data_IF_034401076252
#
_entry.id   IF_034401076252
#
_cell.length_a   1.000
_cell.length_b   1.000
_cell.length_c   1.000
_cell.angle_alpha   90.00
_cell.angle_beta   90.00
_cell.angle_gamma   90.00
#
_symmetry.space_group_name_H-M   'P 1'
#
loop_
_entity.id
_entity.type
_entity.pdbx_description
1 polymer ?
#
# COMPACT_ATOMS: atom_id res chain seq x y z
N UNK A 1 -17.55 49.16 -17.62
CA UNK A 1 -16.89 48.75 -16.77
C UNK A 1 -17.71 47.60 -16.15
N UNK A 2 -17.20 46.36 -16.52
CA UNK A 2 -17.68 45.18 -15.49
C UNK A 2 -16.50 44.45 -14.73
N UNK A 3 -17.45 44.04 -13.71
CA UNK A 3 -16.71 43.58 -12.19
C UNK A 3 -15.44 41.77 -12.55
N UNK A 4 -14.48 42.39 -12.53
CA UNK A 4 -13.29 41.26 -12.25
C UNK A 4 -13.34 40.87 -10.59
N UNK A 5 -14.58 39.97 -10.09
CA UNK A 5 -14.65 38.76 -9.17
C UNK A 5 -15.47 37.75 -9.35
N UNK A 6 -15.49 36.71 -10.02
CA UNK A 6 -15.21 35.57 -9.79
C UNK A 6 -14.37 34.18 -10.47
N UNK A 7 -13.50 34.23 -9.82
CA UNK A 7 -12.40 33.08 -10.23
C UNK A 7 -12.99 32.13 -9.16
N UNK A 8 -14.07 30.99 -9.96
CA UNK A 8 -14.48 29.72 -9.05
C UNK A 8 -13.17 28.98 -8.70
N UNK A 9 -12.69 28.77 -7.76
CA UNK A 9 -11.80 28.02 -6.86
C UNK A 9 -12.18 26.74 -8.00
N UNK A 10 -10.81 25.96 -8.31
CA UNK A 10 -11.21 24.29 -8.68
C UNK A 10 -11.00 23.37 -7.37
N UNK A 11 -12.42 22.41 -7.78
CA UNK A 11 -12.70 21.82 -6.79
C UNK A 11 -11.31 20.59 -7.12
N UNK A 12 -11.20 20.19 -5.61
CA UNK A 12 -10.10 19.85 -5.07
C UNK A 12 -10.30 17.84 -5.30
N UNK A 13 -10.96 17.47 -6.40
CA UNK A 13 -11.48 16.10 -6.69
C UNK A 13 -10.93 15.58 -8.22
N UNK A 14 -10.12 15.97 -9.05
CA UNK A 14 -9.73 16.06 -10.08
C UNK A 14 -8.15 15.83 -10.24
N UNK A 15 -7.20 15.68 -9.36
CA UNK A 15 -5.60 15.78 -10.05
C UNK A 15 -5.59 14.40 -10.18
N UNK A 16 -5.28 14.29 -11.12
CA UNK A 16 -5.05 13.00 -12.44
C UNK A 16 -4.70 11.76 -11.84
N UNK A 17 -5.37 10.85 -11.11
CA UNK A 17 -5.03 9.50 -11.30
C UNK A 17 -4.00 8.98 -12.21
N UNK A 18 -2.46 8.45 -12.07
CA UNK A 18 -1.94 8.26 -13.00
C UNK A 18 -2.57 6.92 -14.01
N UNK A 19 -2.90 6.90 -15.17
CA UNK A 19 -3.12 5.97 -16.14
C UNK A 19 -2.92 4.13 -15.85
N UNK A 20 -1.72 4.24 -15.24
CA UNK A 20 -1.06 2.95 -14.58
C UNK A 20 -1.56 2.18 -12.77
N UNK A 21 -2.70 3.17 -12.20
CA UNK A 21 -2.99 2.46 -11.04
C UNK A 21 -3.91 1.53 -11.60
N UNK A 22 -3.41 0.18 -10.64
CA UNK A 22 -4.27 -1.11 -10.38
C UNK A 22 -5.71 -0.37 -9.40
N UNK A 23 -7.12 -0.24 -9.68
CA UNK A 23 -7.63 0.05 -9.31
C UNK A 23 -7.41 -0.24 -7.66
N UNK A 24 -7.32 0.33 -6.73
CA UNK A 24 -7.10 0.37 -5.74
C UNK A 24 -8.41 -0.28 -4.49
N UNK A 25 -8.36 -1.23 -3.54
CA UNK A 25 -9.39 -2.18 -2.87
C UNK A 25 -10.04 -0.57 -2.31
N UNK A 26 -11.18 -0.18 -1.95
CA UNK A 26 -11.86 0.41 -1.85
C UNK A 26 -12.71 -0.43 -0.30
N UNK A 27 -12.42 -0.41 0.88
CA UNK A 27 -13.01 -1.07 1.82
C UNK A 27 -14.36 -0.61 2.30
N UNK A 28 -15.39 0.24 2.18
CA UNK A 28 -16.17 0.36 1.37
C UNK A 28 -17.03 -0.03 -0.10
N UNK A 29 -16.13 -0.40 -0.77
CA UNK A 29 -16.49 -1.53 -1.78
C UNK A 29 -16.96 -3.09 -1.09
N UNK A 30 -16.17 -3.52 -0.18
CA UNK A 30 -15.71 -4.86 0.88
C UNK A 30 -17.23 -4.79 1.88
N UNK A 31 -17.37 -3.49 2.56
CA UNK A 31 -18.61 -3.08 3.45
C UNK A 31 -19.84 -3.04 2.42
N UNK A 32 -20.13 -2.29 1.19
CA UNK A 32 -21.41 -1.95 0.73
C UNK A 32 -21.54 -3.51 0.46
N UNK A 33 -20.95 -4.17 -0.34
CA UNK A 33 -20.87 -5.53 -1.00
C UNK A 33 -21.60 -6.82 0.29
N UNK A 34 -20.60 -6.86 1.39
CA UNK A 34 -21.24 -7.27 2.42
C UNK A 34 -22.62 -7.23 3.32
N UNK A 35 -22.80 -6.20 3.32
CA UNK A 35 -23.98 -4.72 4.02
C UNK A 35 -24.87 -5.34 2.65
N UNK A 36 -24.90 -4.94 1.46
CA UNK A 36 -25.99 -5.16 0.79
C UNK A 36 -26.66 -6.71 0.20
N UNK A 37 -25.89 -7.58 0.52
CA UNK A 37 -25.61 -9.20 0.56
C UNK A 37 -26.61 -9.14 1.98
N UNK A 38 -26.09 -8.84 2.96
CA UNK A 38 -27.22 -8.94 4.04
C UNK A 38 -28.64 -8.17 4.54
N UNK A 39 -28.49 -7.85 3.72
CA UNK A 39 -29.92 -6.79 3.36
C UNK A 39 -30.77 -7.59 2.51
N UNK A 40 -30.37 -8.17 1.69
CA UNK A 40 -30.88 -9.50 0.82
C UNK A 40 -30.96 -10.62 1.96
N UNK A 41 -30.45 -11.13 2.36
CA UNK A 41 -30.32 -12.31 3.28
C UNK A 41 -31.68 -11.89 4.60
N UNK A 42 -31.63 -11.04 4.75
CA UNK A 42 -32.46 -10.19 6.08
C UNK A 42 -33.96 -10.08 4.84
N UNK A 43 -34.31 -10.25 4.39
CA UNK A 43 -35.55 -9.72 3.38
C UNK A 43 -36.69 -11.02 3.36
N UNK A 44 -37.70 -10.74 3.90
CA UNK A 44 -38.67 -11.85 4.16
C UNK A 44 -39.48 -12.20 3.52
N UNK A 45 -39.27 -12.42 2.08
CA UNK A 45 -39.67 -12.72 0.50
C UNK A 45 -38.40 -12.66 -0.06
N UNK A 46 -37.27 -13.09 0.66
CA UNK A 46 -35.54 -13.14 -0.30
C UNK A 46 -35.72 -14.75 -0.45
N UNK A 47 -34.65 -14.79 -1.31
CA UNK A 47 -34.41 -16.26 -2.12
C UNK A 47 -33.78 -17.17 -0.43
N UNK A 48 -33.49 -16.76 0.51
CA UNK A 48 -32.63 -16.92 1.59
C UNK A 48 -33.83 -17.37 2.89
N UNK A 49 -33.79 -18.94 3.52
CA UNK A 49 -34.23 -19.13 4.10
C UNK A 49 -33.24 -18.98 5.89
N UNK A 50 -33.66 -17.74 6.61
CA UNK A 50 -33.87 -17.72 7.97
C UNK A 50 -33.74 -18.24 8.90
N UNK A 51 -33.74 -19.47 8.78
CA UNK A 51 -33.26 -20.57 10.04
C UNK A 51 -31.90 -20.83 9.32
N UNK A 52 -31.83 -21.07 8.06
CA UNK A 52 -30.42 -21.63 7.64
C UNK A 52 -29.10 -21.48 8.56
N UNK A 53 -28.27 -22.39 8.45
CA UNK A 53 -27.37 -22.24 9.54
C UNK A 53 -26.04 -21.29 8.84
N UNK A 54 -25.92 -21.65 7.62
CA UNK A 54 -24.98 -20.49 6.73
C UNK A 54 -25.54 -19.41 6.84
N UNK A 55 -26.61 -19.20 6.59
CA UNK A 55 -27.30 -17.53 6.60
C UNK A 55 -27.45 -16.94 7.64
N UNK A 56 -27.42 -17.44 8.99
CA UNK A 56 -27.53 -16.90 10.43
C UNK A 56 -25.69 -16.74 10.34
N UNK A 57 -25.15 -17.60 10.22
CA UNK A 57 -23.27 -17.34 10.41
C UNK A 57 -23.14 -16.42 9.77
N UNK A 58 -23.59 -16.01 8.22
CA UNK A 58 -23.22 -15.14 7.41
C UNK A 58 -23.57 -13.25 8.10
N UNK A 59 -24.73 -13.47 8.14
CA UNK A 59 -25.24 -12.08 9.18
C UNK A 59 -24.17 -11.92 10.77
N UNK A 60 -24.16 -12.49 11.68
CA UNK A 60 -23.69 -12.44 12.69
C UNK A 60 -22.20 -11.83 12.39
N UNK A 61 -21.71 -12.70 11.39
CA UNK A 61 -19.98 -12.16 10.67
C UNK A 61 -19.94 -10.91 10.43
N UNK A 62 -20.81 -10.45 9.35
CA UNK A 62 -21.73 -8.87 8.99
C UNK A 62 -21.07 -8.53 10.35
N UNK A 63 -21.80 -8.21 11.00
CA UNK A 63 -22.32 -7.78 12.07
C UNK A 63 -21.21 -7.27 13.23
N UNK A 64 -20.29 -8.61 13.15
CA UNK A 64 -18.94 -8.30 14.05
C UNK A 64 -18.17 -7.59 13.37
N UNK A 65 -17.85 -6.82 12.17
CA UNK A 65 -17.16 -6.23 11.48
C UNK A 65 -17.58 -4.76 11.27
N UNK A 66 -19.20 -4.09 11.75
CA UNK A 66 -19.60 -3.12 11.83
C UNK A 66 -19.16 -1.64 11.95
N UNK A 67 -17.92 -2.00 12.86
CA UNK A 67 -17.05 -0.36 13.18
C UNK A 67 -15.64 -0.73 12.63
N UNK A 68 -15.36 -2.25 12.05
CA UNK A 68 -13.69 -2.54 11.72
C UNK A 68 -13.54 -2.94 10.09
N UNK A 69 -14.73 -2.51 9.35
CA UNK A 69 -14.65 -3.03 8.26
C UNK A 69 -13.15 -2.47 7.58
N UNK A 70 -12.57 -1.57 7.52
CA UNK A 70 -11.14 -0.76 7.07
C UNK A 70 -10.36 -1.58 7.90
N UNK A 71 -9.91 -2.17 8.91
CA UNK A 71 -8.57 -2.96 9.47
C UNK A 71 -9.09 -4.65 9.79
N UNK A 72 -10.08 -4.60 9.75
CA UNK A 72 -10.46 -6.09 9.81
C UNK A 72 -10.20 -7.11 8.41
N UNK A 73 -8.98 -7.95 8.63
CA UNK A 73 -8.60 -9.10 7.46
C UNK A 73 -9.66 -9.65 6.89
N UNK A 74 -10.59 -10.12 8.18
CA UNK A 74 -11.52 -11.23 7.79
C UNK A 74 -12.79 -10.55 7.15
N UNK A 75 -12.87 -9.30 6.87
CA UNK A 75 -13.66 -8.69 6.31
C UNK A 75 -13.35 -8.41 4.93
N UNK A 76 -12.22 -8.63 4.51
CA UNK A 76 -11.31 -8.60 3.07
C UNK A 76 -11.62 -9.92 2.90
N UNK A 77 -11.36 -10.63 3.33
CA UNK A 77 -11.36 -12.27 2.64
C UNK A 77 -12.83 -12.99 2.71
N UNK A 78 -13.41 -12.75 3.39
CA UNK A 78 -15.24 -12.85 3.48
C UNK A 78 -15.32 -11.93 2.16
N UNK A 79 -15.46 -11.00 2.06
CA UNK A 79 -15.84 -10.26 0.55
C UNK A 79 -15.37 -10.73 -0.73
N UNK A 80 -13.75 -11.25 -0.84
CA UNK A 80 -13.47 -11.81 -2.03
C UNK A 80 -14.18 -13.29 -2.25
N UNK A 81 -14.39 -13.85 -0.87
CA UNK A 81 -15.18 -15.34 -0.96
C UNK A 81 -16.58 -15.09 -2.28
N UNK A 82 -17.27 -13.90 -1.32
CA UNK A 82 -18.68 -13.58 -1.82
C UNK A 82 -18.10 -13.20 -2.94
N UNK A 83 -17.49 -12.36 -3.66
CA UNK A 83 -16.91 -11.66 -5.46
C UNK A 83 -16.80 -13.00 -5.84
N UNK A 84 -16.34 -14.26 -5.08
CA UNK A 84 -15.94 -15.24 -6.49
C UNK A 84 -17.55 -16.06 -6.45
N UNK A 85 -17.97 -16.23 -5.37
CA UNK A 85 -19.72 -17.07 -5.54
C UNK A 85 -20.14 -16.14 -7.04
N UNK A 86 -20.32 -14.46 -6.52
CA UNK A 86 -21.02 -14.06 -7.41
C UNK A 86 -20.53 -14.22 -9.03
N UNK A 87 -18.97 -14.06 -9.06
CA UNK A 87 -18.94 -14.46 -10.65
C UNK A 87 -19.00 -15.90 -11.13
N UNK A 88 -18.82 -16.77 -10.01
CA UNK A 88 -19.23 -18.04 -11.01
C UNK A 88 -20.81 -18.30 -10.85
N UNK A 89 -21.58 -17.32 -10.28
CA UNK A 89 -23.02 -17.57 -10.89
C UNK A 89 -23.31 -16.99 -12.17
N UNK A 90 -22.96 -15.86 -12.05
CA UNK A 90 -22.50 -14.80 -13.62
C UNK A 90 -22.24 -15.41 -14.21
N UNK A 91 -21.28 -16.83 -14.45
CA UNK A 91 -20.71 -17.61 -15.46
C UNK A 91 -21.77 -18.24 -15.41
N UNK A 92 -22.51 -18.68 -14.52
CA UNK A 92 -23.21 -19.95 -14.73
C UNK A 92 -24.58 -19.37 -15.19
N UNK A 93 -25.03 -18.58 -15.35
CA UNK A 93 -26.49 -18.33 -15.37
C UNK A 93 -26.37 -16.83 -16.83
N UNK A 94 -25.64 -16.37 -17.39
CA UNK A 94 -24.98 -15.04 -17.96
C UNK A 94 -25.82 -13.49 -17.32
N UNK A 95 -26.83 -14.11 -16.64
CA UNK A 95 -27.53 -12.68 -15.75
C UNK A 95 -27.56 -13.08 -14.34
N UNK A 96 -27.18 -12.46 -13.44
CA UNK A 96 -27.42 -12.59 -11.99
C UNK A 96 -28.51 -11.77 -11.50
N UNK A 97 -28.85 -11.96 -10.87
CA UNK A 97 -29.75 -10.98 -9.47
C UNK A 97 -30.11 -11.38 -8.07
N UNK A 98 -29.28 -11.23 -7.01
CA UNK A 98 -29.17 -11.47 -5.43
C UNK A 98 -31.02 -11.37 -4.92
N UNK A 99 -31.77 -11.14 -5.35
CA UNK A 99 -32.88 -11.12 -4.98
C UNK A 99 -33.63 -12.59 -5.83
N UNK A 100 -33.58 -12.99 -6.31
CA UNK A 100 -33.68 -14.51 -7.09
C UNK A 100 -32.56 -15.50 -7.26
N UNK A 101 -31.48 -15.28 -7.85
CA UNK A 101 -30.21 -16.21 -7.64
C UNK A 101 -29.52 -16.06 -5.66
N UNK A 102 -29.95 -17.06 -5.21
CA UNK A 102 -29.63 -16.98 -4.11
C UNK A 102 -27.71 -17.93 -3.86
N UNK A 103 -26.97 -17.03 -3.36
CA UNK A 103 -25.57 -17.60 -2.59
C UNK A 103 -26.25 -19.12 -1.96
N UNK A 104 -25.40 -20.31 -1.92
CA UNK A 104 -24.96 -21.22 -1.13
C UNK A 104 -24.06 -20.41 0.03
N UNK A 105 -24.57 -20.34 1.40
CA UNK A 105 -23.35 -20.26 2.65
C UNK A 105 -23.20 -21.42 2.92
N UNK A 106 -21.86 -21.52 3.36
CA UNK A 106 -21.31 -22.30 4.03
C UNK A 106 -21.15 -22.69 5.45
N UNK A 107 -21.65 -23.96 6.00
CA UNK A 107 -21.85 -24.08 6.93
C UNK A 107 -21.01 -23.67 8.20
N UNK A 108 -19.24 -23.62 7.71
CA UNK A 108 -18.37 -23.11 8.18
C UNK A 108 -17.85 -22.25 7.69
N UNK A 109 -18.06 -21.07 7.98
CA UNK A 109 -17.88 -19.89 7.42
C UNK A 109 -16.69 -19.02 7.77
N UNK A 110 -16.20 -19.33 9.02
CA UNK A 110 -14.67 -19.43 9.47
C UNK A 110 -13.46 -20.31 8.27
N UNK A 111 -13.72 -21.28 8.38
CA UNK A 111 -12.64 -22.17 7.66
C UNK A 111 -12.85 -21.60 6.44
N UNK A 112 -13.92 -20.99 5.37
CA UNK A 112 -13.97 -20.72 4.30
C UNK A 112 -13.24 -19.47 4.46
N UNK A 113 -13.32 -18.56 5.06
CA UNK A 113 -12.73 -17.07 5.14
C UNK A 113 -10.99 -17.37 5.10
N UNK A 114 -10.55 -18.48 6.36
CA UNK A 114 -9.55 -18.93 6.39
C UNK A 114 -8.66 -19.11 5.20
N UNK A 115 -9.52 -20.31 4.45
CA UNK A 115 -9.30 -21.02 3.22
C UNK A 115 -8.94 -20.42 2.19
N UNK A 116 -9.98 -19.19 1.73
CA UNK A 116 -9.52 -17.83 1.05
C UNK A 116 -8.52 -16.83 1.68
N UNK A 117 -7.93 -16.65 2.73
CA UNK A 117 -6.84 -16.10 3.02
C UNK A 117 -5.56 -17.00 2.89
N UNK A 118 -5.51 -18.43 3.03
CA UNK A 118 -4.76 -19.26 2.90
C UNK A 118 -4.30 -19.60 1.17
N UNK A 119 -5.55 -19.32 0.33
CA UNK A 119 -5.31 -19.72 -0.87
C UNK A 119 -4.22 -18.22 -1.22
N UNK A 120 -5.03 -16.87 -0.94
CA UNK A 120 -4.86 -14.92 -1.72
C UNK A 120 -3.15 -15.21 -0.95
N UNK A 121 -3.01 -15.19 -0.01
CA UNK A 121 -1.68 -15.21 0.87
C UNK A 121 -0.80 -15.85 0.70
N UNK A 122 -0.71 -17.76 -0.03
CA UNK A 122 0.01 -18.44 -0.09
C UNK A 122 0.52 -19.12 0.93
N UNK A 123 0.05 -18.86 2.44
CA UNK A 123 0.46 -19.14 3.77
C UNK A 123 0.48 -20.84 3.57
N UNK A 124 1.61 -21.45 3.43
CA UNK A 124 1.90 -22.67 3.92
C UNK A 124 1.85 -23.44 1.81
N UNK A 125 2.03 -22.37 1.22
CA UNK A 125 2.28 -22.87 -0.09
C UNK A 125 4.18 -23.29 -0.18
N UNK A 126 4.88 -24.09 -0.24
CA UNK A 126 5.94 -24.65 -0.55
C UNK A 126 6.15 -24.35 -1.63
N UNK A 127 6.78 -23.24 -2.71
CA UNK A 127 7.04 -23.32 -3.58
C UNK A 127 7.03 -24.30 -4.70
N UNK A 128 6.37 -24.44 -5.83
CA UNK A 128 7.04 -26.00 -5.93
C UNK A 128 8.51 -25.80 -6.27
N UNK A 129 9.21 -26.45 -6.32
CA UNK A 129 10.38 -26.53 -6.35
C UNK A 129 11.42 -27.18 -7.49
N UNK A 130 10.39 -26.12 -8.89
CA UNK A 130 11.34 -25.84 -9.79
C UNK A 130 11.50 -24.21 -9.42
N UNK A 131 12.49 -24.13 -9.03
CA UNK A 131 13.74 -23.00 -8.83
C UNK A 131 14.26 -23.24 -10.00
N UNK A 132 13.61 -22.00 -10.59
CA UNK A 132 14.88 -22.13 -11.84
C UNK A 132 15.99 -21.73 -11.44
N UNK A 133 16.74 -22.63 -11.19
CA UNK A 133 17.91 -22.02 -10.77
C UNK A 133 18.99 -21.61 -11.56
N UNK A 134 20.47 -20.63 -11.42
CA UNK A 134 21.29 -20.41 -12.01
C UNK A 134 21.64 -21.59 -12.60
N UNK A 135 21.70 -22.20 -12.31
CA UNK A 135 22.54 -24.21 -13.04
C UNK A 135 21.78 -24.59 -13.97
N UNK A 136 20.50 -23.94 -13.55
CA UNK A 136 19.40 -24.29 -15.20
C UNK A 136 19.22 -23.97 -15.94
N UNK A 137 19.43 -22.49 -15.90
CA UNK A 137 19.51 -21.19 -16.74
C UNK A 137 21.12 -21.35 -17.61
N UNK A 138 22.00 -21.45 -16.33
CA UNK A 138 23.06 -21.28 -16.71
C UNK A 138 24.39 -22.70 -16.13
N UNK A 139 24.22 -23.86 -17.20
CA UNK A 139 24.72 -24.62 -17.03
C UNK A 139 26.19 -24.89 -17.13
N UNK A 140 26.94 -24.07 -18.17
CA UNK A 140 28.70 -23.84 -17.84
C UNK A 140 28.70 -23.29 -16.63
N UNK A 141 29.52 -23.46 -16.15
CA UNK A 141 29.76 -22.82 -14.31
C UNK A 141 30.55 -21.31 -14.49
N UNK A 142 31.16 -20.69 -16.08
CA UNK A 142 31.78 -19.66 -16.34
C UNK A 142 30.50 -18.50 -16.55
N UNK A 143 29.84 -19.30 -17.35
CA UNK A 143 28.60 -18.29 -17.90
C UNK A 143 27.96 -17.61 -16.94
N UNK A 144 27.62 -18.92 -15.63
CA UNK A 144 26.82 -18.81 -14.22
C UNK A 144 27.36 -17.83 -13.19
N UNK A 145 28.64 -17.85 -13.16
CA UNK A 145 29.45 -16.96 -12.76
C UNK A 145 29.66 -15.56 -13.01
N UNK A 146 29.66 -15.63 -14.53
CA UNK A 146 29.40 -13.75 -14.81
C UNK A 146 28.11 -13.45 -14.48
N UNK A 147 26.84 -14.40 -14.87
CA UNK A 147 25.65 -13.88 -14.48
C UNK A 147 25.14 -13.41 -13.09
N UNK A 148 25.86 -14.41 -11.92
CA UNK A 148 26.39 -14.04 -10.64
C UNK A 148 26.71 -12.49 -10.52
N UNK A 149 27.92 -12.12 -10.98
CA UNK A 149 28.85 -11.45 -10.97
C UNK A 149 27.44 -10.07 -11.45
N UNK A 150 27.56 -10.13 -12.40
CA UNK A 150 25.83 -8.77 -13.18
C UNK A 150 24.97 -9.00 -12.07
N UNK A 151 24.67 -9.84 -12.35
CA UNK A 151 23.19 -9.66 -10.85
C UNK A 151 23.78 -8.84 -9.36
N UNK A 152 24.66 -9.37 -9.01
CA UNK A 152 25.85 -8.71 -7.95
C UNK A 152 26.25 -7.59 -8.29
N UNK A 153 26.08 -6.78 -9.50
CA UNK A 153 26.64 -5.47 -9.67
C UNK A 153 25.36 -4.65 -9.83
N UNK A 154 24.33 -5.16 -10.32
CA UNK A 154 23.02 -4.39 -10.51
C UNK A 154 22.66 -4.45 -9.13
N UNK A 155 22.21 -5.10 -8.21
CA UNK A 155 21.77 -5.36 -6.93
C UNK A 155 22.78 -5.30 -5.83
N UNK A 156 23.29 -4.17 -5.11
CA UNK A 156 24.71 -4.51 -4.42
C UNK A 156 23.89 -5.31 -3.13
N UNK A 157 23.72 -6.44 -3.19
CA UNK A 157 23.58 -7.35 -2.37
C UNK A 157 22.74 -9.07 -3.58
N UNK A 158 22.35 -9.73 -2.31
CA UNK A 158 21.55 -10.93 -2.53
C UNK A 158 19.92 -10.62 -3.44
N UNK A 159 20.04 -10.77 -4.69
CA UNK A 159 18.95 -10.57 -5.72
C UNK A 159 17.80 -11.45 -5.15
N UNK A 160 17.58 -13.05 -4.96
CA UNK A 160 16.89 -13.40 -4.24
C UNK A 160 16.14 -12.78 -2.74
N UNK A 161 16.96 -12.38 -2.26
CA UNK A 161 16.70 -11.62 -0.58
C UNK A 161 15.76 -10.28 -1.31
N UNK A 162 16.51 -9.76 -1.95
CA UNK A 162 16.13 -8.29 -2.43
C UNK A 162 14.41 -8.83 -3.30
N UNK A 163 14.07 -9.76 -4.25
CA UNK A 163 13.07 -9.61 -4.91
C UNK A 163 11.89 -10.15 -3.67
N UNK A 164 12.45 -11.39 -2.95
CA UNK A 164 11.76 -11.69 -2.03
C UNK A 164 11.28 -10.67 -1.00
N UNK A 165 12.07 -9.81 -0.37
CA UNK A 165 11.56 -8.52 0.12
C UNK A 165 10.75 -7.46 -0.05
N UNK A 166 11.35 -7.34 -1.71
CA UNK A 166 10.02 -6.33 -2.29
C UNK A 166 8.83 -7.33 -2.74
N UNK A 167 8.81 -8.32 -3.07
CA UNK A 167 7.17 -9.05 -3.19
C UNK A 167 6.79 -9.24 -1.78
N UNK A 168 7.60 -9.37 -0.75
CA UNK A 168 6.99 -9.53 0.92
C UNK A 168 6.19 -7.86 0.65
N UNK A 169 6.67 -6.72 0.74
CA UNK A 169 6.44 -5.58 1.10
C UNK A 169 5.11 -5.13 0.24
N UNK A 170 5.45 -6.03 -0.96
CA UNK A 170 4.29 -5.48 -2.22
C UNK A 170 2.96 -6.68 -1.28
N UNK A 171 2.97 -7.58 -0.80
CA UNK A 171 1.87 -8.35 -0.62
C UNK A 171 1.36 -7.66 0.57
N UNK A 172 2.17 -7.33 1.64
CA UNK A 172 1.39 -6.42 2.79
C UNK A 172 1.17 -5.03 2.40
N UNK A 173 1.35 -4.59 1.23
CA UNK A 173 0.51 -3.10 0.58
C UNK A 173 -0.59 -4.01 0.00
N UNK A 174 -0.59 -4.92 -0.67
CA UNK A 174 -2.04 -5.06 -1.35
C UNK A 174 -3.17 -5.63 -0.09
N UNK A 175 -3.04 -6.24 0.96
CA UNK A 175 -3.42 -6.52 2.50
C UNK A 175 -3.90 -5.27 2.90
N UNK A 176 -3.30 -3.86 2.70
CA UNK A 176 -3.85 -2.39 3.35
C UNK A 176 -4.44 -1.31 2.63
N UNK A 177 -4.92 -1.05 3.44
CA UNK A 177 -6.11 0.43 2.59
C UNK A 177 -5.42 1.25 2.02
N UNK A 178 -3.78 1.51 2.69
CA UNK A 178 -3.26 3.00 2.73
C UNK A 178 -2.39 3.11 1.29
N UNK A 179 -2.17 4.01 0.83
CA UNK A 179 -1.10 4.19 -0.57
C UNK A 179 0.05 3.06 0.12
N UNK A 180 0.47 2.49 -0.81
CA UNK A 180 2.01 1.45 -1.42
C UNK A 180 3.11 2.72 -0.85
N UNK A 181 3.87 1.97 -0.32
CA UNK A 181 5.09 2.83 -0.52
C UNK A 181 5.04 3.48 -2.06
N UNK A 182 5.43 2.26 -3.32
CA UNK A 182 5.54 2.95 -3.98
C UNK A 182 4.67 4.03 -5.02
N UNK A 183 3.37 4.05 -4.22
CA UNK A 183 2.35 5.17 -4.53
C UNK A 183 2.78 6.77 -3.98
N UNK A 184 3.26 6.49 -2.68
CA UNK A 184 3.96 7.73 -1.71
C UNK A 184 5.04 8.08 -2.70
N UNK A 185 5.95 6.94 -3.34
CA UNK A 185 7.04 7.43 -4.13
C UNK A 185 6.66 8.04 -5.21
N UNK A 186 5.80 7.50 -5.95
CA UNK A 186 5.56 8.33 -7.35
C UNK A 186 5.07 10.09 -7.11
N UNK A 187 4.15 9.90 -5.96
CA UNK A 187 3.73 11.25 -5.13
C UNK A 187 4.67 12.24 -4.99
N UNK A 188 5.56 12.06 -4.71
CA UNK A 188 6.86 12.53 -4.11
C UNK A 188 7.46 12.96 -5.39
N UNK A 189 7.62 11.74 -6.33
CA UNK A 189 8.34 12.12 -7.89
C UNK A 189 7.50 13.26 -8.51
N UNK A 190 6.04 13.07 -8.71
CA UNK A 190 5.34 14.00 -9.61
C UNK A 190 5.17 15.84 -8.73
N UNK A 191 5.22 15.55 -7.22
CA UNK A 191 5.44 16.88 -7.00
C UNK A 191 6.75 17.18 -6.94
N UNK A 192 8.12 16.52 -7.02
CA UNK A 192 9.20 16.96 -7.75
C UNK A 192 9.40 17.32 -8.93
N UNK A 193 8.87 17.11 -10.21
CA UNK A 193 8.66 16.99 -10.99
C UNK A 193 8.07 18.31 -11.53
N UNK A 194 6.76 18.36 -10.77
CA UNK A 194 6.02 19.94 -10.96
C UNK A 194 7.17 21.14 -10.73
N UNK A 195 8.15 21.07 -9.66
CA UNK A 195 8.87 21.77 -9.66
C UNK A 195 10.06 21.75 -10.34
N UNK A 196 10.28 21.06 -11.41
CA UNK A 196 11.69 20.95 -12.28
C UNK A 196 12.83 20.38 -11.42
N UNK A 197 12.54 19.89 -10.51
CA UNK A 197 13.47 19.33 -9.62
C UNK A 197 14.43 17.97 -9.79
N UNK A 198 15.23 17.74 -10.06
CA UNK A 198 16.09 16.60 -10.53
C UNK A 198 15.88 15.52 -9.41
N UNK A 199 16.19 14.53 -9.04
CA UNK A 199 16.03 13.47 -8.20
C UNK A 199 16.79 12.10 -8.63
N UNK A 200 17.02 11.48 -7.59
CA UNK A 200 17.98 10.35 -7.79
C UNK A 200 16.57 9.19 -6.95
N UNK A 201 16.49 8.15 -7.56
CA UNK A 201 15.90 7.07 -6.57
C UNK A 201 16.60 6.45 -6.02
N UNK A 202 16.84 6.15 -5.17
CA UNK A 202 17.82 5.17 -4.55
C UNK A 202 17.44 3.68 -3.28
N UNK A 203 17.49 2.99 -4.79
CA UNK A 203 17.58 1.54 -3.87
C UNK A 203 18.52 0.85 -3.15
N UNK A 204 19.09 1.90 -2.42
CA UNK A 204 19.64 1.35 -1.35
C UNK A 204 19.90 0.99 0.05
N UNK A 205 19.34 -0.10 0.44
CA UNK A 205 19.16 -0.81 2.34
C UNK A 205 19.96 0.57 3.14
N UNK A 206 19.61 0.70 3.71
CA UNK A 206 19.14 1.89 4.59
C UNK A 206 19.73 3.31 4.15
N UNK A 207 19.51 3.14 3.20
CA UNK A 207 19.03 5.07 2.71
C UNK A 207 17.53 5.09 2.29
N UNK A 208 17.61 6.78 2.53
CA UNK A 208 16.40 7.54 1.70
C UNK A 208 15.89 7.01 0.43
N UNK A 209 14.91 6.57 0.21
CA UNK A 209 14.15 6.08 -0.96
C UNK A 209 14.26 6.99 -2.38
N UNK A 210 14.13 8.59 -1.71
CA UNK A 210 14.69 9.39 -3.26
C UNK A 210 16.12 10.51 -2.94
N UNK A 211 16.79 11.01 -3.87
CA UNK A 211 17.27 11.61 -2.86
C UNK A 211 17.59 13.06 -3.98
N UNK A 212 17.63 14.31 -3.26
CA UNK A 212 17.57 15.63 -4.23
C UNK A 212 18.69 16.08 -4.46
N UNK A 213 20.09 15.97 -5.22
CA UNK A 213 21.83 16.45 -5.16
C UNK A 213 21.51 17.56 -4.79
N UNK A 214 20.66 18.45 -5.55
CA UNK A 214 20.93 20.01 -5.68
C UNK A 214 20.84 20.53 -3.92
N UNK A 215 20.22 19.51 -3.14
CA UNK A 215 19.50 20.18 -1.80
C UNK A 215 20.04 19.92 -1.08
N UNK A 216 20.60 18.33 -1.18
CA UNK A 216 21.43 17.23 -0.24
C UNK A 216 20.67 16.66 0.92
N UNK A 217 18.89 16.54 -0.84
CA UNK A 217 17.75 16.36 0.42
C UNK A 217 17.78 15.02 0.39
N UNK A 218 17.21 14.03 1.58
CA UNK A 218 16.84 12.91 1.24
C UNK A 218 15.35 12.87 1.66
N UNK A 219 14.56 11.98 1.35
CA UNK A 219 12.97 11.47 1.24
C UNK A 219 12.99 9.92 1.57
N UNK A 220 12.65 9.70 3.00
CA UNK A 220 12.25 8.26 2.69
C UNK A 220 10.35 8.57 3.21
N UNK A 221 10.15 7.45 2.55
CA UNK A 221 8.74 6.89 2.60
C UNK A 221 8.45 5.71 3.59
N UNK A 222 7.17 6.63 4.29
CA UNK A 222 6.20 5.62 5.57
C UNK A 222 5.23 5.43 5.37
N UNK A 223 4.73 4.48 4.92
CA UNK A 223 2.87 4.29 4.80
C UNK A 223 2.36 3.53 6.13
N UNK A 224 2.91 2.94 6.67
CA UNK A 224 2.03 2.54 8.03
C UNK A 224 3.50 2.76 9.43
N UNK A 225 3.00 2.62 10.57
CA UNK A 225 3.86 2.84 11.82
C UNK A 225 3.60 2.28 13.18
N UNK A 226 4.72 1.86 13.31
CA UNK A 226 4.40 0.79 14.83
C UNK A 226 5.77 1.51 15.44
N UNK A 227 5.93 0.98 16.85
CA UNK A 227 7.44 1.08 17.29
C UNK A 227 8.08 0.75 17.04
N UNK A 228 7.77 -1.21 16.71
CA UNK A 228 8.99 -1.79 16.21
C UNK A 228 9.89 -1.40 14.53
N UNK A 229 9.25 -0.20 13.85
CA UNK A 229 10.08 0.39 12.80
C UNK A 229 10.47 1.29 13.12
N UNK A 230 10.78 1.94 15.03
CA UNK A 230 11.57 2.91 14.68
C UNK A 230 12.92 3.06 14.92
N UNK A 231 13.86 1.64 15.15
CA UNK A 231 14.98 1.35 14.99
C UNK A 231 15.40 1.50 13.04
N UNK A 232 14.84 0.84 12.52
CA UNK A 232 15.15 0.83 11.07
C UNK A 232 14.84 1.93 10.84
N UNK A 233 14.20 2.83 11.17
CA UNK A 233 14.29 4.68 10.22
C UNK A 233 15.35 5.09 11.00
N UNK A 234 15.44 4.98 12.18
CA UNK A 234 16.62 5.87 12.84
C UNK A 234 17.67 5.35 11.91
N UNK A 235 18.12 4.35 11.96
CA UNK A 235 18.80 3.72 11.13
C UNK A 235 19.34 4.08 9.67
N UNK A 236 18.05 4.31 8.78
CA UNK A 236 18.12 4.74 7.75
C UNK A 236 18.30 6.63 7.64
N UNK A 237 17.65 7.10 8.42
CA UNK A 237 18.05 8.00 8.92
C UNK A 237 19.87 8.79 9.03
N UNK A 238 20.31 7.52 9.87
CA UNK A 238 21.71 8.63 10.46
C UNK A 238 22.47 7.71 9.13
N UNK A 239 22.65 6.82 8.57
CA UNK A 239 23.27 6.35 7.48
C UNK A 239 23.11 7.20 6.52
N UNK A 240 22.06 7.38 5.85
CA UNK A 240 21.87 8.92 4.66
C UNK A 240 22.81 9.64 5.22
N UNK A 241 22.39 10.86 6.73
CA UNK A 241 23.04 11.68 7.04
C UNK A 241 24.60 11.61 6.94
N UNK A 242 25.22 10.03 7.41
CA UNK A 242 26.77 9.84 7.92
C UNK A 242 27.29 9.94 5.96
N UNK A 243 26.38 8.49 4.91
CA UNK A 243 26.80 8.79 3.97
C UNK A 243 26.99 9.86 2.54
N UNK A 244 25.81 10.81 2.92
CA UNK A 244 25.40 11.45 1.82
C UNK A 244 25.35 13.22 2.53
N UNK A 245 25.52 13.11 3.42
CA UNK A 245 25.91 14.54 4.38
C UNK A 245 24.54 15.43 4.05
N UNK A 246 23.43 14.67 3.98
CA UNK A 246 22.23 15.34 4.33
C UNK A 246 22.11 16.25 4.59
N UNK A 247 21.61 17.62 4.10
CA UNK A 247 21.38 19.43 4.73
C UNK A 247 19.59 19.31 5.49
N UNK A 248 18.98 18.56 4.35
CA UNK A 248 17.37 18.08 4.97
C UNK A 248 17.40 16.69 4.90
N UNK A 249 16.66 16.18 5.53
CA UNK A 249 16.24 14.46 6.18
C UNK A 249 14.51 14.88 6.07
N UNK A 250 13.76 14.41 4.93
CA UNK A 250 12.15 14.11 5.27
C UNK A 250 11.78 12.66 5.23
N UNK A 251 10.80 12.68 5.96
CA UNK A 251 10.23 11.56 6.26
C UNK A 251 8.70 11.59 6.18
N UNK A 252 8.20 11.38 4.80
CA UNK A 252 6.61 11.31 4.29
C UNK A 252 5.90 10.26 4.66
N UNK A 253 4.51 10.54 5.50
CA UNK A 253 3.74 9.43 5.28
C UNK A 253 2.47 10.08 4.78
N UNK A 254 1.54 9.15 4.07
CA UNK A 254 0.16 9.37 3.22
C UNK A 254 -0.88 10.21 4.74
N UNK A 255 -1.83 10.75 4.25
CA UNK A 255 -2.73 11.64 4.61
C UNK A 255 -3.81 10.72 5.69
N UNK A 256 -4.15 9.80 5.07
CA UNK A 256 -4.60 8.67 5.76
C UNK A 256 -4.06 7.84 6.91
N UNK A 257 -2.83 8.44 7.27
CA UNK A 257 -2.08 7.65 8.30
C UNK A 257 -3.16 8.85 9.75
N UNK A 258 -3.48 7.45 10.59
CA UNK A 258 -3.87 8.03 12.35
C UNK A 258 -3.45 9.29 12.80
N UNK A 259 -3.67 10.03 13.65
CA UNK A 259 -2.92 11.15 14.07
C UNK A 259 -2.27 10.56 15.05
N UNK A 260 -2.82 9.67 15.91
CA UNK A 260 -1.99 8.70 16.80
C UNK A 260 -0.22 8.12 16.55
N UNK A 261 -0.84 7.37 15.15
CA UNK A 261 0.34 7.27 14.30
C UNK A 261 0.97 7.97 13.69
N UNK A 262 1.01 8.90 13.58
CA UNK A 262 1.62 10.29 13.27
C UNK A 262 2.58 11.10 13.74
N UNK A 263 1.50 11.02 15.36
CA UNK A 263 2.46 11.80 17.03
C UNK A 263 3.42 11.09 17.25
N UNK A 264 2.86 9.33 17.06
CA UNK A 264 4.27 9.13 17.61
C UNK A 264 5.49 8.73 16.62
N UNK A 265 5.07 8.52 15.29
CA UNK A 265 6.19 9.15 13.80
C UNK A 265 6.91 10.27 14.50
N UNK A 266 6.21 11.67 14.61
CA UNK A 266 6.88 12.75 15.30
C UNK A 266 7.55 12.98 16.81
N UNK A 267 7.12 12.03 17.12
CA UNK A 267 8.00 12.04 18.52
C UNK A 267 10.01 11.75 17.67
N UNK A 268 9.89 11.15 16.88
CA UNK A 268 11.02 11.24 16.48
C UNK A 268 11.79 12.74 16.27
N UNK A 269 10.92 12.98 15.60
CA UNK A 269 11.24 14.85 15.34
C UNK A 269 11.84 15.66 16.64
N UNK A 270 10.88 15.31 17.62
CA UNK A 270 10.82 15.78 18.80
C UNK A 270 12.08 15.50 19.39
N UNK A 271 12.69 14.49 19.24
CA UNK A 271 13.62 14.12 20.22
C UNK A 271 15.07 15.01 20.00
N UNK A 272 15.27 15.25 18.59
CA UNK A 272 16.29 16.21 18.16
C UNK A 272 17.43 15.41 17.72
N UNK A 273 17.57 13.94 17.76
CA UNK A 273 18.44 13.36 17.30
C UNK A 273 18.87 14.01 16.13
N UNK A 274 17.70 13.66 15.58
CA UNK A 274 17.91 14.43 13.68
C UNK A 274 17.39 15.87 13.91
N UNK A 275 18.63 17.32 13.49
CA UNK A 275 18.10 18.58 14.33
C UNK A 275 17.87 18.88 12.22
N UNK A 276 18.15 18.07 11.85
CA UNK A 276 17.64 18.01 9.91
C UNK A 276 16.33 17.37 9.44
N UNK A 277 15.94 17.23 10.44
CA UNK A 277 14.77 15.96 9.96
C UNK A 277 13.57 16.57 10.24
N UNK A 278 12.67 16.87 9.00
CA UNK A 278 11.23 17.00 9.29
C UNK A 278 9.82 15.83 8.59
N UNK A 279 9.24 15.49 9.59
CA UNK A 279 8.33 14.43 9.46
C UNK A 279 7.13 15.30 8.86
N UNK A 280 6.59 15.22 7.84
CA UNK A 280 5.14 15.62 7.24
C UNK A 280 4.22 14.17 6.58
N UNK A 281 3.15 14.76 6.25
CA UNK A 281 1.92 14.17 5.75
C UNK A 281 1.76 14.51 3.90
N UNK A 282 1.94 13.57 3.15
CA UNK A 282 2.13 13.73 1.89
C UNK A 282 1.47 15.13 1.48
N UNK A 283 0.21 15.29 1.79
CA UNK A 283 -0.16 16.33 1.43
C UNK A 283 0.67 17.78 1.45
N UNK A 284 1.47 18.30 2.40
CA UNK A 284 2.41 18.85 2.70
C UNK A 284 3.24 19.16 2.35
N UNK A 285 3.99 18.12 1.46
CA UNK A 285 5.49 17.77 1.37
C UNK A 285 5.68 19.32 -0.08
N UNK A 286 4.43 19.80 -0.97
CA UNK A 286 4.90 20.42 -2.10
C UNK A 286 5.29 21.91 -1.73
N UNK A 287 4.29 22.28 -0.23
CA UNK A 287 4.88 23.68 0.17
C UNK A 287 6.32 23.41 1.37
N UNK A 288 6.49 22.18 1.47
CA UNK A 288 8.05 22.08 2.46
C UNK A 288 9.06 22.52 1.14
N UNK A 289 8.70 21.80 0.15
CA UNK A 289 9.69 21.67 -1.14
C UNK A 289 9.85 23.30 -1.71
N UNK A 290 8.65 23.77 -1.87
CA UNK A 290 8.99 24.98 -1.79
C UNK A 290 9.77 26.15 -0.94
N UNK A 291 9.41 25.43 0.18
CA UNK A 291 10.56 26.29 1.46
C UNK A 291 12.02 25.83 1.46
N UNK A 292 11.97 24.68 0.91
CA UNK A 292 13.85 24.57 0.61
C UNK A 292 13.90 24.83 -0.62
N UNK A 293 13.45 24.95 -1.18
CA UNK A 293 14.07 25.99 -2.68
C UNK A 293 14.00 27.17 -2.72
N UNK A 294 13.36 28.35 -1.46
CA UNK A 294 13.89 29.33 -0.89
C UNK A 294 15.35 29.10 -0.37
N UNK A 295 15.40 28.78 0.58
CA UNK A 295 16.21 28.28 1.78
C UNK A 295 17.63 28.14 0.91
N UNK A 296 17.85 27.15 0.05
CA UNK A 296 18.90 26.72 -0.91
C UNK A 296 19.34 27.73 -2.19
N UNK A 297 18.41 27.79 -2.74
CA UNK A 297 18.15 28.81 -4.00
C UNK A 297 18.36 30.49 -3.51
N UNK A 298 17.71 30.82 -2.45
CA UNK A 298 18.09 32.17 -2.02
C UNK A 298 19.15 32.53 -1.57
N UNK A 299 20.09 31.68 -1.17
CA UNK A 299 21.39 31.90 -0.38
C UNK A 299 22.44 32.15 -1.76
N UNK A 300 22.30 33.94 -1.73
CA UNK A 300 23.38 34.47 -2.58
C UNK A 300 24.33 35.24 -1.20
#
# INVERSE_FOLDING_TARGET
>A
MENPSNFKRPKASTIGTPVYHRRRRDWKDDRDLLEELASQVNRVDGPYDSFDVGVTAYREKVKSFEKSYETNKEAFFMAMWVREQLSELSRKQGNYHLSVHALTFPEDLDRTIHGVEKRATQSGFVPPQQETSLSVLFPEPELRNYARERMQMLHRGDLNSYLASLVSKERDSLATNSASIMDLIHICEHKLNLRQISFEKRYVVGETDLWITAWSLGIEVKNTWGEQEELSLISTLSNTNFRLRARHLVVVVPDSLSDDAFEMIRAIERRDDFSNLSILRIGDLGTYLDKIKEIEDGIV
#
